data_IF_155580484591
#
_entry.id   IF_155580484591
#
_cell.length_a   1.000
_cell.length_b   1.000
_cell.length_c   1.000
_cell.angle_alpha   90.00
_cell.angle_beta   90.00
_cell.angle_gamma   90.00
#
_symmetry.space_group_name_H-M   'P 1'
#
loop_
_entity.id
_entity.type
_entity.pdbx_description
1 polymer ?
#
# COMPACT_ATOMS: atom_id res chain seq x y z
N UNK A 1 -12.46 -12.42 -15.93
CA UNK A 1 -11.74 -12.20 -14.81
C UNK A 1 -11.52 -10.84 -14.80
N UNK A 2 -11.73 -9.95 -14.36
CA UNK A 2 -12.13 -9.06 -14.33
C UNK A 2 -11.83 -7.94 -12.54
N UNK A 3 -10.81 -7.01 -12.66
CA UNK A 3 -10.72 -6.09 -11.06
C UNK A 3 -11.40 -4.75 -11.81
N UNK A 4 -11.50 -3.89 -9.86
CA UNK A 4 -12.33 -2.94 -9.81
C UNK A 4 -10.87 -2.06 -9.14
N UNK A 5 -10.61 -0.88 -9.67
CA UNK A 5 -9.27 -0.14 -8.83
C UNK A 5 -10.22 1.12 -8.55
N UNK A 6 -10.26 1.68 -7.26
CA UNK A 6 -10.72 2.80 -6.87
C UNK A 6 -10.17 3.47 -6.33
N UNK A 7 -9.93 4.66 -7.29
CA UNK A 7 -8.70 5.73 -6.93
C UNK A 7 -9.48 6.70 -5.92
N UNK A 8 -8.42 6.92 -4.69
CA UNK A 8 -8.98 8.02 -3.90
C UNK A 8 -7.35 8.91 -3.27
N UNK A 9 -7.88 9.94 -3.84
CA UNK A 9 -6.30 11.09 -4.21
C UNK A 9 -6.32 12.33 -3.17
N UNK A 10 -6.59 11.29 -1.99
CA UNK A 10 -6.44 12.29 -0.13
C UNK A 10 -5.69 11.52 -0.11
N UNK A 11 -4.59 12.27 1.54
CA UNK A 11 -3.38 12.38 2.12
C UNK A 11 -3.86 13.15 2.96
N UNK A 12 -3.22 12.59 4.33
CA UNK A 12 -3.41 13.89 5.24
C UNK A 12 -2.21 14.90 5.24
N UNK A 13 -0.88 13.66 4.37
CA UNK A 13 0.91 14.32 4.76
C UNK A 13 1.04 13.92 3.35
N UNK A 14 1.56 15.15 3.08
CA UNK A 14 2.64 14.82 1.52
C UNK A 14 4.27 14.24 1.88
N UNK A 15 4.30 13.20 1.27
CA UNK A 15 5.67 12.31 1.08
C UNK A 15 6.34 13.06 0.68
N UNK A 16 7.90 13.00 1.23
CA UNK A 16 8.86 13.76 -0.19
C UNK A 16 9.29 13.41 -1.26
N UNK A 17 9.20 11.78 -1.18
CA UNK A 17 9.10 11.35 -2.28
C UNK A 17 8.09 10.61 -3.36
N UNK A 18 6.57 11.42 -2.54
CA UNK A 18 5.69 10.83 -3.85
C UNK A 18 5.28 12.02 -5.01
N UNK A 19 5.40 11.60 -6.09
CA UNK A 19 4.87 12.44 -7.26
C UNK A 19 3.53 11.46 -7.68
N UNK A 20 2.63 10.75 -7.00
CA UNK A 20 1.68 10.78 -7.41
C UNK A 20 0.45 12.01 -7.07
N UNK A 21 -0.72 11.56 -8.46
CA UNK A 21 -1.89 12.42 -7.94
C UNK A 21 -2.53 12.64 -6.25
N UNK A 22 -2.31 13.40 -6.00
CA UNK A 22 -2.73 13.23 -4.31
C UNK A 22 -3.19 15.07 -4.17
N UNK A 23 -4.25 15.15 -3.09
CA UNK A 23 -4.24 16.05 -2.53
C UNK A 23 -4.90 16.26 -0.44
N UNK A 24 -3.89 17.09 -0.48
CA UNK A 24 -4.19 16.83 1.13
C UNK A 24 -5.29 17.98 1.43
N UNK A 25 -5.94 18.47 0.75
CA UNK A 25 -6.99 19.43 1.48
C UNK A 25 -8.20 18.17 1.11
N UNK A 26 -8.99 18.31 2.25
CA UNK A 26 -10.08 17.04 2.22
C UNK A 26 -11.33 17.63 2.09
N UNK A 27 -11.53 18.91 1.81
CA UNK A 27 -12.68 19.56 1.43
C UNK A 27 -13.61 18.60 0.40
N UNK A 28 -13.41 18.15 -0.25
CA UNK A 28 -13.65 17.67 -1.70
C UNK A 28 -14.15 16.28 -1.16
N UNK A 29 -13.51 15.36 -0.15
CA UNK A 29 -13.44 13.96 0.06
C UNK A 29 -14.82 13.64 -0.64
N UNK A 30 -15.89 13.71 0.92
CA UNK A 30 -17.49 13.22 0.30
C UNK A 30 -18.33 13.26 -0.84
N UNK A 31 -17.88 14.70 -1.43
CA UNK A 31 -18.80 15.38 -2.86
C UNK A 31 -17.80 13.77 -3.81
N UNK A 32 -16.19 13.42 -3.94
CA UNK A 32 -15.70 12.67 -4.81
C UNK A 32 -16.35 11.41 -3.90
N UNK A 33 -16.79 10.91 -3.05
CA UNK A 33 -17.15 9.72 -2.67
C UNK A 33 -18.45 9.95 -3.22
N UNK A 34 -19.05 10.34 -3.14
CA UNK A 34 -20.46 10.46 -4.34
C UNK A 34 -20.31 10.02 -5.78
N UNK A 35 -18.79 10.90 -6.50
CA UNK A 35 -18.80 10.93 -7.86
C UNK A 35 -18.62 9.59 -8.12
N UNK A 36 -17.38 9.17 -7.36
CA UNK A 36 -17.10 7.14 -7.34
C UNK A 36 -18.28 6.38 -7.68
N UNK A 37 -19.12 6.82 -6.75
CA UNK A 37 -20.58 5.63 -6.74
C UNK A 37 -20.93 5.86 -7.98
N UNK A 38 -21.23 7.28 -8.68
CA UNK A 38 -21.43 7.45 -10.09
C UNK A 38 -20.87 6.63 -11.11
N UNK A 39 -19.48 6.97 -10.53
CA UNK A 39 -18.58 6.44 -12.11
C UNK A 39 -18.84 4.96 -11.94
N UNK A 40 -19.16 4.22 -10.82
CA UNK A 40 -19.48 3.34 -10.73
C UNK A 40 -20.51 2.38 -11.60
N UNK A 41 -21.51 3.17 -11.40
CA UNK A 41 -23.07 3.20 -11.80
C UNK A 41 -22.91 2.76 -13.50
N UNK A 42 -22.58 4.20 -14.06
CA UNK A 42 -22.14 4.81 -15.04
C UNK A 42 -21.37 3.44 -16.32
N UNK A 43 -20.08 2.73 -15.50
CA UNK A 43 -19.18 2.20 -16.11
C UNK A 43 -19.89 0.39 -16.33
N UNK A 44 -20.86 0.58 -15.59
CA UNK A 44 -21.65 -1.09 -15.62
C UNK A 44 -21.57 -1.85 -16.47
N UNK A 45 -22.06 -1.84 -17.48
CA UNK A 45 -22.03 -1.69 -18.78
C UNK A 45 -21.28 -1.75 -19.59
N UNK A 46 -20.26 -1.63 -19.33
CA UNK A 46 -18.61 -2.13 -20.35
C UNK A 46 -17.95 -3.27 -19.53
N UNK A 47 -18.45 -3.80 -18.71
CA UNK A 47 -17.59 -4.90 -18.10
C UNK A 47 -19.03 -5.86 -17.99
N UNK A 48 -18.51 -7.45 -18.45
CA UNK A 48 -19.30 -8.18 -18.54
C UNK A 48 -18.95 -9.32 -17.80
N UNK A 49 -17.71 -9.41 -17.70
CA UNK A 49 -16.98 -10.27 -16.72
C UNK A 49 -16.87 -10.38 -14.78
N UNK A 50 -17.19 -11.37 -14.74
CA UNK A 50 -17.00 -11.32 -13.39
C UNK A 50 -15.83 -10.61 -12.74
N UNK A 51 -16.20 -9.49 -11.16
CA UNK A 51 -15.12 -8.98 -10.68
C UNK A 51 -14.74 -10.12 -9.41
N UNK A 52 -13.46 -10.01 -9.75
CA UNK A 52 -12.77 -11.06 -8.39
C UNK A 52 -11.44 -9.99 -7.89
N UNK A 53 -11.42 -8.60 -7.97
CA UNK A 53 -10.79 -7.88 -7.14
C UNK A 53 -11.41 -6.45 -7.15
N UNK A 54 -11.29 -6.18 -5.69
CA UNK A 54 -11.81 -4.67 -5.62
C UNK A 54 -10.72 -4.05 -4.57
N UNK A 55 -10.08 -3.07 -5.51
CA UNK A 55 -9.49 -2.05 -4.98
C UNK A 55 -8.88 -0.59 -4.91
N UNK A 56 -8.90 -0.60 -3.65
CA UNK A 56 -8.94 0.60 -3.18
C UNK A 56 -7.81 1.25 -2.58
N UNK A 57 -7.28 1.70 -3.84
CA UNK A 57 -5.81 2.58 -3.32
C UNK A 57 -5.80 4.24 -4.16
N UNK A 58 -4.50 4.86 -4.24
CA UNK A 58 -4.17 6.16 -4.48
C UNK A 58 -3.33 6.87 -3.35
N UNK A 59 -4.17 7.82 -3.08
CA UNK A 59 -3.49 8.41 -1.82
C UNK A 59 -3.33 7.97 -0.55
N UNK A 60 -4.53 7.88 0.08
CA UNK A 60 -4.61 6.98 0.99
C UNK A 60 -6.30 6.89 1.31
N UNK A 61 -6.76 5.53 0.84
CA UNK A 61 -8.08 5.19 1.18
C UNK A 61 -8.04 5.06 2.60
N UNK A 62 -7.42 4.62 3.45
CA UNK A 62 -7.88 4.62 5.17
C UNK A 62 -8.45 5.81 5.42
N UNK A 63 -8.37 7.18 4.82
CA UNK A 63 -8.68 8.26 5.49
C UNK A 63 -10.36 8.37 5.10
N UNK A 64 -10.95 7.07 4.30
CA UNK A 64 -12.01 7.40 4.04
C UNK A 64 -12.92 6.72 5.59
N UNK A 65 -13.91 7.23 5.50
CA UNK A 65 -15.05 6.64 6.90
C UNK A 65 -15.45 5.11 6.84
N UNK A 66 -16.10 4.56 7.12
CA UNK A 66 -15.86 2.60 7.32
C UNK A 66 -16.94 2.84 5.91
N UNK A 67 -18.37 4.02 6.44
CA UNK A 67 -19.82 4.38 5.56
C UNK A 67 -19.42 4.27 4.49
N UNK A 68 -18.66 5.06 4.32
CA UNK A 68 -17.71 5.62 2.84
C UNK A 68 -17.38 4.62 2.06
N UNK A 69 -16.62 3.90 2.37
CA UNK A 69 -16.19 2.37 1.86
C UNK A 69 -16.81 1.41 1.81
N UNK A 70 -17.65 1.09 2.58
CA UNK A 70 -19.01 0.19 2.73
C UNK A 70 -19.44 0.81 1.54
N UNK A 71 -20.16 1.70 1.15
CA UNK A 71 -21.50 2.77 0.32
C UNK A 71 -20.34 2.48 -0.87
N UNK A 72 -19.14 2.77 -1.37
CA UNK A 72 -18.64 1.86 -2.34
C UNK A 72 -18.26 0.30 -2.75
N UNK A 73 -18.16 -0.25 -1.69
CA UNK A 73 -18.50 -1.78 -1.98
C UNK A 73 -19.85 -1.70 -2.56
N UNK A 74 -20.71 -1.40 -1.78
CA UNK A 74 -21.85 -2.29 -2.08
C UNK A 74 -22.62 -1.53 -3.24
N UNK A 75 -21.86 -0.55 -4.03
CA UNK A 75 -22.36 0.32 -5.24
C UNK A 75 -21.57 -0.96 -5.97
N UNK A 76 -20.56 -1.48 -5.78
CA UNK A 76 -19.84 -2.33 -7.06
C UNK A 76 -20.63 -3.64 -6.77
N UNK A 77 -20.92 -4.04 -5.57
CA UNK A 77 -22.18 -5.42 -5.45
C UNK A 77 -23.33 -5.14 -6.08
N UNK A 78 -23.89 -4.03 -6.69
CA UNK A 78 -25.14 -3.23 -6.95
C UNK A 78 -25.08 -3.36 -8.33
N UNK A 79 -23.62 -2.82 -9.19
CA UNK A 79 -23.81 -2.69 -10.13
C UNK A 79 -23.33 -3.68 -11.07
N UNK A 80 -22.29 -4.53 -10.60
CA UNK A 80 -21.65 -5.70 -10.96
C UNK A 80 -21.68 -7.12 -10.79
N UNK A 81 -21.21 -8.12 -11.55
CA UNK A 81 -21.04 -9.76 -11.32
C UNK A 81 -20.05 -9.96 -10.06
N UNK A 82 -20.35 -9.72 -9.05
CA UNK A 82 -19.27 -10.50 -7.92
C UNK A 82 -18.27 -11.14 -8.04
N UNK A 83 -17.59 -11.96 -7.98
CA UNK A 83 -17.43 -13.66 -7.53
C UNK A 83 -17.69 -13.65 -6.23
N UNK A 84 -17.73 -14.90 -5.64
CA UNK A 84 -18.40 -15.44 -4.03
C UNK A 84 -17.06 -14.70 -2.74
N UNK A 85 -15.77 -14.66 -3.53
CA UNK A 85 -14.86 -14.93 -2.48
C UNK A 85 -14.09 -13.85 -3.32
N UNK A 86 -14.30 -12.67 -3.93
CA UNK A 86 -13.40 -11.38 -4.21
C UNK A 86 -12.22 -10.78 -3.40
N UNK A 87 -11.16 -10.51 -3.90
CA UNK A 87 -10.18 -10.07 -3.08
C UNK A 87 -10.84 -8.59 -2.80
N UNK A 88 -10.60 -7.78 -1.59
CA UNK A 88 -10.98 -6.54 -1.72
C UNK A 88 -10.16 -5.93 -0.34
N UNK A 89 -9.19 -5.24 -1.25
CA UNK A 89 -7.86 -4.79 -0.74
C UNK A 89 -8.35 -3.25 -0.21
N UNK A 90 -7.85 -2.74 1.08
CA UNK A 90 -7.35 -1.03 1.25
C UNK A 90 -6.28 -0.97 1.32
N UNK A 91 -5.52 -0.22 0.74
CA UNK A 91 -4.30 1.01 1.23
C UNK A 91 -4.91 1.20 2.59
N UNK A 92 -3.28 1.25 2.69
CA UNK A 92 -3.87 2.42 4.25
C UNK A 92 -2.25 3.11 5.30
N UNK A 93 -2.17 3.62 5.50
CA UNK A 93 -1.17 4.18 6.27
C UNK A 93 -1.16 3.40 8.15
N UNK A 94 -0.54 3.32 8.95
CA UNK A 94 -0.49 2.62 10.12
C UNK A 94 -0.96 3.72 11.01
N UNK A 95 -1.02 5.57 11.30
CA UNK A 95 -1.50 5.89 11.71
C UNK A 95 -3.26 6.21 11.88
N UNK A 96 -3.79 5.89 10.71
CA UNK A 96 -5.01 5.97 10.29
C UNK A 96 -5.71 4.55 10.70
N UNK A 97 -4.60 3.32 11.55
CA UNK A 97 -5.13 1.69 12.09
C UNK A 97 -5.12 1.84 13.32
N UNK A 98 -5.85 2.56 13.77
CA UNK A 98 -6.40 2.13 15.01
C UNK A 98 -6.73 0.74 15.32
N UNK A 99 -7.26 0.46 16.68
CA UNK A 99 -7.44 -1.17 16.76
C UNK A 99 -8.80 -1.05 16.15
N UNK A 100 -9.86 -0.11 16.92
CA UNK A 100 -11.46 -0.47 16.49
C UNK A 100 -11.39 0.33 14.81
N UNK A 101 -10.31 0.94 14.18
CA UNK A 101 -10.62 0.71 12.47
C UNK A 101 -9.96 -0.29 12.27
N UNK A 102 -9.14 -1.58 12.38
CA UNK A 102 -9.16 -2.74 12.10
C UNK A 102 -10.37 -3.22 12.00
N UNK A 103 -10.48 -3.52 13.56
CA UNK A 103 -11.74 -4.09 13.84
C UNK A 103 -13.41 -4.22 12.75
N UNK A 104 -13.39 -2.73 12.33
CA UNK A 104 -14.35 -2.35 11.58
C UNK A 104 -13.89 -2.60 9.96
N UNK A 105 -12.91 -2.61 9.42
CA UNK A 105 -12.33 -2.87 8.11
C UNK A 105 -12.45 -4.89 8.29
N UNK A 106 -12.21 -5.33 9.21
CA UNK A 106 -12.88 -6.65 9.08
C UNK A 106 -13.92 -7.07 8.85
N UNK A 107 -15.17 -6.31 9.24
CA UNK A 107 -16.17 -6.98 9.60
C UNK A 107 -17.47 -6.35 8.13
N UNK A 108 -16.25 -5.07 7.50
CA UNK A 108 -17.25 -4.93 6.32
C UNK A 108 -16.69 -5.55 5.14
N UNK A 109 -16.29 -6.72 4.55
CA UNK A 109 -16.28 -7.24 3.30
C UNK A 109 -14.23 -7.46 3.04
N UNK A 110 -13.75 -6.37 3.66
CA UNK A 110 -12.40 -5.81 3.31
C UNK A 110 -11.65 -7.38 3.62
N UNK A 111 -10.80 -7.87 3.19
CA UNK A 111 -10.12 -9.09 3.48
C UNK A 111 -8.19 -9.08 2.79
N UNK A 112 -8.33 -8.24 2.69
CA UNK A 112 -6.80 -7.99 2.28
C UNK A 112 -6.86 -6.34 2.86
N UNK A 113 -5.58 -6.29 3.68
CA UNK A 113 -4.36 -4.37 3.87
C UNK A 113 -3.43 -4.65 3.08
N UNK A 114 -2.69 -3.21 2.24
CA UNK A 114 -1.67 -2.99 2.32
C UNK A 114 -1.17 -1.73 2.61
N UNK A 115 -0.29 -1.82 3.91
CA UNK A 115 0.18 -1.16 4.48
C UNK A 115 1.43 -0.38 4.57
N UNK A 116 1.44 0.75 4.25
CA UNK A 116 2.52 1.49 3.91
C UNK A 116 3.45 1.84 5.36
N UNK A 117 4.14 1.12 5.66
CA UNK A 117 5.16 1.23 7.06
C UNK A 117 6.09 1.78 6.42
N UNK A 118 7.25 1.41 5.01
CA UNK A 118 8.06 2.07 4.40
C UNK A 118 9.72 1.81 5.24
N UNK A 119 9.54 2.04 6.69
CA UNK A 119 10.72 1.96 7.46
C UNK A 119 10.37 1.22 8.78
N UNK A 120 11.30 0.42 9.75
CA UNK A 120 11.22 0.42 10.96
C UNK A 120 11.90 1.41 11.70
N UNK A 121 12.88 2.52 11.22
CA UNK A 121 13.97 3.55 11.56
C UNK A 121 12.95 4.94 11.48
N UNK A 122 13.14 5.82 12.55
CA UNK A 122 12.51 6.33 12.99
C UNK A 122 13.20 7.62 11.76
N UNK A 123 14.50 7.99 11.68
CA UNK A 123 14.85 8.60 10.70
C UNK A 123 14.81 8.85 9.06
N UNK A 124 14.53 7.42 9.02
CA UNK A 124 13.98 7.06 7.53
C UNK A 124 12.49 7.69 7.32
N UNK A 125 11.84 7.78 8.42
CA UNK A 125 10.25 8.10 8.11
C UNK A 125 10.51 9.68 8.24
N UNK A 126 11.32 10.47 8.78
CA UNK A 126 11.74 11.96 8.81
C UNK A 126 11.48 12.03 7.67
N UNK A 127 13.12 11.46 7.04
CA UNK A 127 13.45 11.82 5.80
C UNK A 127 12.32 11.80 4.55
N UNK A 128 11.64 10.99 5.26
CA UNK A 128 9.88 10.79 4.00
C UNK A 128 8.62 11.35 4.34
N UNK A 129 9.03 12.09 5.30
CA UNK A 129 7.83 12.64 5.66
C UNK A 129 6.49 11.87 5.89
N UNK A 130 7.14 10.77 6.66
CA UNK A 130 6.08 10.09 7.30
C UNK A 130 4.63 10.89 8.07
N UNK A 131 3.80 10.22 8.25
CA UNK A 131 2.70 10.74 9.17
C UNK A 131 2.94 9.80 10.78
N UNK A 132 3.39 8.64 10.43
CA UNK A 132 3.05 7.45 11.89
C UNK A 132 4.47 7.89 11.96
N UNK A 133 5.30 6.97 13.75
CA UNK A 133 6.26 6.67 13.98
C UNK A 133 6.79 5.44 13.81
N UNK A 134 7.91 4.49 14.19
CA UNK A 134 7.77 3.36 14.47
C UNK A 134 6.91 2.77 15.23
N UNK A 135 6.86 3.21 16.35
CA UNK A 135 5.91 2.47 17.26
C UNK A 135 4.19 2.46 16.59
N UNK A 136 3.89 2.89 16.35
CA UNK A 136 2.66 3.18 15.63
C UNK A 136 2.66 2.53 14.09
N UNK A 137 3.70 2.29 13.94
CA UNK A 137 3.75 1.13 12.51
C UNK A 137 4.12 -0.19 13.33
N UNK A 138 4.79 -0.46 13.80
CA UNK A 138 4.95 -2.16 14.91
C UNK A 138 3.41 -2.39 15.45
N UNK A 139 2.85 -1.20 16.45
CA UNK A 139 1.26 -1.74 16.76
C UNK A 139 0.55 -1.99 16.16
N UNK A 140 0.34 -0.95 15.37
CA UNK A 140 -0.53 -1.51 13.57
C UNK A 140 -0.60 -2.92 13.48
N UNK A 141 0.55 -3.23 13.20
CA UNK A 141 0.71 -4.57 12.52
C UNK A 141 0.48 -5.67 13.44
N UNK A 142 0.96 -5.74 15.07
CA UNK A 142 0.64 -6.19 16.06
C UNK A 142 -0.98 -6.39 16.00
N UNK A 143 -1.62 -5.12 15.82
CA UNK A 143 -3.16 -6.09 15.50
C UNK A 143 -3.53 -5.86 14.56
N UNK A 144 -3.39 -5.89 13.40
CA UNK A 144 -3.92 -6.25 12.21
C UNK A 144 -3.95 -7.60 11.90
N UNK A 145 -2.55 -8.33 12.46
CA UNK A 145 -2.16 -9.69 12.07
C UNK A 145 -3.42 -10.67 13.01
N UNK A 146 -4.01 -10.25 14.38
CA UNK A 146 -4.48 -11.17 14.91
C UNK A 146 -6.10 -10.84 13.96
N UNK A 147 -6.60 -9.92 13.26
CA UNK A 147 -8.01 -9.85 12.38
C UNK A 147 -7.77 -9.98 10.84
N UNK A 148 -6.61 -10.16 10.12
CA UNK A 148 -6.37 -10.05 8.74
C UNK A 148 -5.26 -11.22 8.76
N UNK A 149 -5.13 -12.29 8.07
CA UNK A 149 -4.46 -13.30 7.33
C UNK A 149 -4.26 -12.91 6.25
N UNK A 150 -4.23 -11.86 5.71
CA UNK A 150 -3.81 -11.59 4.35
C UNK A 150 -3.11 -9.59 4.16
N UNK A 151 -2.08 -9.89 4.96
CA UNK A 151 -1.59 -8.44 4.60
C UNK A 151 -0.14 -8.53 3.64
N UNK A 152 -0.51 -7.01 3.25
CA UNK A 152 0.67 -6.64 2.74
C UNK A 152 1.67 -5.60 3.53
N UNK A 153 2.61 -5.67 3.42
CA UNK A 153 3.70 -4.07 4.23
C UNK A 153 4.14 -3.87 2.68
N UNK A 154 4.77 -2.67 3.04
CA UNK A 154 5.39 -1.40 2.15
C UNK A 154 6.79 -1.03 2.26
N UNK A 155 8.02 -1.61 2.09
CA UNK A 155 9.15 -0.80 2.56
C UNK A 155 10.01 -0.50 1.39
N UNK A 156 10.70 0.77 1.40
CA UNK A 156 11.46 1.48 0.98
C UNK A 156 12.93 1.04 1.26
N UNK A 157 13.78 0.67 -0.05
CA UNK A 157 15.20 0.67 0.69
C UNK A 157 15.68 1.68 -0.67
N UNK A 158 16.95 1.77 -0.15
CA UNK A 158 18.01 2.55 -1.33
C UNK A 158 17.61 4.05 -0.48
N UNK A 159 17.31 4.57 0.98
CA UNK A 159 17.09 5.51 1.40
C UNK A 159 18.37 6.09 1.83
N UNK A 160 18.85 7.53 1.01
CA UNK A 160 20.38 8.01 2.16
C UNK A 160 21.00 7.40 2.95
N UNK A 161 21.89 7.16 3.38
CA UNK A 161 22.58 7.00 4.46
C UNK A 161 22.15 5.54 5.31
N UNK A 162 21.32 4.49 4.49
CA UNK A 162 20.85 3.46 4.88
C UNK A 162 22.13 2.55 4.66
N UNK A 163 22.40 1.88 5.69
CA UNK A 163 23.17 0.75 5.98
C UNK A 163 22.77 -0.62 5.30
N UNK A 164 23.47 -1.71 5.11
CA UNK A 164 22.72 -2.95 4.87
C UNK A 164 22.94 -3.68 5.88
N UNK A 165 22.93 -3.33 7.27
CA UNK A 165 22.71 -3.70 8.34
C UNK A 165 21.40 -3.37 8.38
N UNK A 166 21.08 -2.12 8.56
CA UNK A 166 20.10 -1.29 8.92
C UNK A 166 18.87 -1.63 7.82
N UNK A 167 18.61 -2.05 6.46
CA UNK A 167 18.35 -2.30 5.85
C UNK A 167 17.84 -4.03 5.94
N UNK A 168 19.12 -4.60 6.38
CA UNK A 168 18.71 -6.44 7.21
C UNK A 168 17.60 -6.12 8.11
N UNK A 169 17.27 -5.24 9.32
CA UNK A 169 17.06 -4.67 10.03
C UNK A 169 15.85 -4.79 10.04
N UNK A 170 15.04 -4.15 8.91
CA UNK A 170 13.83 -3.57 8.24
C UNK A 170 13.49 -5.02 7.86
N UNK A 171 13.60 -5.69 6.77
CA UNK A 171 12.87 -6.77 6.54
C UNK A 171 12.73 -8.23 7.71
N UNK A 172 14.05 -8.28 8.75
CA UNK A 172 13.64 -9.28 10.02
C UNK A 172 12.59 -8.47 10.84
N UNK A 173 12.61 -7.17 11.09
CA UNK A 173 11.69 -6.84 11.96
C UNK A 173 10.46 -6.86 11.12
N UNK A 174 9.77 -6.93 9.82
CA UNK A 174 8.58 -6.91 8.54
C UNK A 174 8.36 -8.35 9.08
N UNK A 175 8.96 -9.39 9.02
CA UNK A 175 9.25 -10.57 8.62
C UNK A 175 8.97 -11.62 10.15
N UNK A 176 8.94 -10.62 11.61
CA UNK A 176 8.80 -11.05 12.87
C UNK A 176 7.44 -11.01 13.17
N UNK A 177 6.67 -9.93 12.68
CA UNK A 177 5.28 -10.12 12.53
C UNK A 177 4.57 -11.36 11.98
N UNK A 178 5.41 -11.53 11.09
CA UNK A 178 4.41 -13.25 10.06
C UNK A 178 3.66 -12.52 8.86
N UNK A 179 3.97 -11.24 8.53
CA UNK A 179 3.14 -10.88 7.31
C UNK A 179 3.63 -11.67 6.21
N UNK A 180 2.78 -12.15 5.39
CA UNK A 180 2.10 -12.92 4.25
C UNK A 180 2.60 -12.63 3.03
N UNK A 181 3.07 -10.76 2.95
CA UNK A 181 3.23 -10.43 1.80
C UNK A 181 4.26 -9.17 1.82
N UNK A 182 4.99 -8.70 1.09
CA UNK A 182 5.87 -7.62 1.21
C UNK A 182 5.94 -7.24 -0.37
N UNK A 183 5.86 -5.68 -0.46
CA UNK A 183 6.41 -5.17 -1.50
C UNK A 183 7.20 -4.34 -1.30
N UNK A 184 8.51 -3.94 -1.72
CA UNK A 184 9.61 -3.16 -2.08
C UNK A 184 10.04 -2.23 -3.12
N UNK A 185 10.57 -0.95 -2.51
CA UNK A 185 10.82 -0.05 -3.48
C UNK A 185 11.71 0.18 -3.34
N UNK A 186 12.91 0.62 -4.66
CA UNK A 186 13.81 1.67 -4.53
C UNK A 186 13.43 2.98 -3.98
N UNK A 187 13.69 3.87 -3.29
CA UNK A 187 13.72 5.17 -3.12
C UNK A 187 14.24 5.57 -4.56
N UNK A 188 13.25 6.05 -5.27
CA UNK A 188 13.45 7.07 -6.46
C UNK A 188 13.17 8.96 -6.21
N UNK A 189 13.83 9.27 -6.83
CA UNK A 189 14.01 10.96 -6.75
C UNK A 189 12.84 11.46 -8.13
N UNK A 190 11.86 11.46 -8.12
CA UNK A 190 11.25 12.21 -8.93
C UNK A 190 11.02 13.63 -9.15
N UNK A 191 11.01 14.21 -10.35
CA UNK A 191 10.91 15.88 -10.73
C UNK A 191 9.92 16.16 -10.01
N UNK A 192 10.04 17.52 -9.74
CA UNK A 192 9.04 17.92 -8.84
C UNK A 192 8.78 17.97 -7.20
N UNK A 193 9.12 16.88 -6.92
CA UNK A 193 8.93 16.40 -5.28
C UNK A 193 9.91 17.09 -4.47
N UNK A 194 9.28 17.33 -3.11
CA UNK A 194 10.53 17.89 -1.95
C UNK A 194 11.69 16.92 -1.88
N UNK A 195 11.75 15.68 -2.21
CA UNK A 195 13.19 15.56 -2.25
C UNK A 195 13.96 15.37 -3.09
N UNK A 196 13.73 15.58 -3.97
CA UNK A 196 14.37 16.43 -5.25
C UNK A 196 14.93 17.83 -5.12
N UNK A 197 13.88 18.37 -4.34
CA UNK A 197 14.30 20.13 -4.57
C UNK A 197 15.40 20.15 -3.09
N UNK A 198 15.24 18.92 -2.21
CA UNK A 198 16.24 18.80 -0.95
C UNK A 198 17.41 18.39 -1.24
N UNK A 199 17.78 17.39 -2.42
CA UNK A 199 18.79 16.97 -2.99
C UNK A 199 19.71 17.90 -3.88
N UNK A 200 18.89 18.86 -4.73
CA UNK A 200 19.57 19.96 -5.47
C UNK A 200 20.48 21.07 -4.92
N UNK A 201 19.54 21.15 -3.34
CA UNK A 201 20.40 22.13 -2.56
C UNK A 201 21.08 21.74 -1.27
N UNK A 202 21.51 20.21 -1.59
CA UNK A 202 22.51 19.50 -0.77
C UNK A 202 21.91 19.54 0.69
N UNK A 203 20.94 19.28 0.78
CA UNK A 203 19.97 18.98 2.35
C UNK A 203 20.58 17.87 2.35
N UNK A 204 19.73 17.17 2.01
CA UNK A 204 20.45 15.30 1.78
C UNK A 204 20.87 14.44 0.60
N UNK A 205 21.70 14.33 0.56
CA UNK A 205 22.01 13.17 -0.40
C UNK A 205 21.80 12.50 -1.21
N UNK A 206 22.19 12.26 -2.71
CA UNK A 206 21.77 11.52 -3.47
C UNK A 206 21.70 9.68 -2.65
N UNK A 207 20.50 9.25 -3.48
CA UNK A 207 20.57 8.30 -3.49
C UNK A 207 21.56 7.39 -4.22
N UNK A 208 21.89 6.68 -3.51
CA UNK A 208 23.25 5.43 -4.49
C UNK A 208 22.54 4.41 -4.85
N UNK A 209 22.80 4.21 -6.58
CA UNK A 209 22.10 3.09 -7.10
C UNK A 209 22.81 1.46 -6.38
N UNK A 210 24.35 1.96 -6.51
CA UNK A 210 24.49 0.62 -5.94
C UNK A 210 24.85 0.09 -4.71
N UNK A 211 24.23 1.15 -3.86
CA UNK A 211 23.43 0.34 -2.51
C UNK A 211 22.19 0.37 -2.61
N UNK A 212 21.42 0.76 -3.74
CA UNK A 212 20.20 0.06 -3.87
C UNK A 212 20.34 -1.30 -4.32
N UNK A 213 20.74 -1.08 -5.47
CA UNK A 213 21.61 -2.85 -6.08
C UNK A 213 22.06 -4.07 -5.08
N UNK A 214 22.74 -3.56 -4.30
CA UNK A 214 22.86 -4.27 -3.01
C UNK A 214 21.90 -4.81 -1.99
N UNK A 215 21.37 -3.80 -1.33
CA UNK A 215 19.73 -3.90 -0.81
C UNK A 215 18.80 -5.00 -1.29
N UNK A 216 18.56 -4.80 -3.20
CA UNK A 216 17.19 -5.48 -3.43
C UNK A 216 18.27 -7.07 -3.38
N UNK A 217 19.56 -7.58 -3.28
CA UNK A 217 19.95 -8.67 -3.41
C UNK A 217 19.76 -8.87 -2.14
N UNK A 218 20.00 -8.35 -1.35
CA UNK A 218 19.44 -8.92 0.20
C UNK A 218 18.16 -8.96 0.43
N UNK A 219 17.82 -8.53 0.05
CA UNK A 219 15.75 -8.47 0.35
C UNK A 219 15.47 -10.02 -0.80
N UNK A 220 15.77 -9.86 -1.92
CA UNK A 220 15.89 -11.52 -2.51
C UNK A 220 16.23 -12.48 -1.91
N UNK A 221 17.30 -12.45 -1.44
CA UNK A 221 18.09 -13.92 -1.10
C UNK A 221 17.34 -13.62 0.79
N UNK A 222 16.89 -12.82 1.46
CA UNK A 222 16.18 -12.79 2.77
C UNK A 222 15.09 -13.41 2.76
N UNK A 223 14.23 -13.07 1.92
CA UNK A 223 12.83 -13.17 1.66
C UNK A 223 12.58 -14.76 0.85
N UNK A 224 13.49 -15.18 0.12
CA UNK A 224 13.82 -16.58 -0.50
C UNK A 224 13.97 -17.03 0.52
N UNK A 225 14.79 -17.00 1.60
CA UNK A 225 14.79 -17.99 2.80
C UNK A 225 13.89 -18.12 3.98
N UNK A 226 13.00 -17.27 3.89
CA UNK A 226 11.80 -17.37 4.63
C UNK A 226 10.73 -17.89 3.97
N UNK A 227 10.81 -18.45 2.76
CA UNK A 227 9.65 -18.89 1.98
C UNK A 227 8.66 -17.72 1.15
N UNK A 228 9.30 -16.70 0.66
CA UNK A 228 8.71 -15.99 -0.28
C UNK A 228 8.97 -16.39 -1.39
N UNK A 229 8.28 -15.68 -2.38
CA UNK A 229 8.23 -15.87 -3.83
C UNK A 229 8.28 -14.25 -4.38
N UNK A 230 9.20 -14.44 -4.73
CA UNK A 230 9.69 -13.15 -6.15
C UNK A 230 8.72 -13.52 -7.16
N UNK A 231 7.42 -12.74 -7.30
CA UNK A 231 6.38 -13.43 -7.80
C UNK A 231 6.26 -12.30 -9.59
N UNK A 232 6.46 -11.14 -8.90
CA UNK A 232 6.82 -9.87 -9.74
C UNK A 232 7.86 -8.96 -9.50
N UNK A 233 7.79 -7.70 -10.20
CA UNK A 233 9.34 -6.80 -10.00
C UNK A 233 9.71 -6.68 -8.63
N UNK A 234 8.31 -5.61 -7.77
CA UNK A 234 8.19 -5.43 -6.40
C UNK A 234 8.23 -5.85 -5.96
N UNK A 235 7.40 -7.10 -5.58
CA UNK A 235 6.40 -8.04 -4.75
C UNK A 235 6.53 -9.06 -4.75
N UNK A 236 6.98 -9.82 -3.28
CA UNK A 236 7.12 -11.06 -2.97
C UNK A 236 6.16 -11.02 -2.06
N UNK A 237 5.52 -12.87 -1.97
CA UNK A 237 4.56 -13.42 -1.52
C UNK A 237 4.71 -14.60 -0.87
N UNK A 238 4.24 -15.28 0.10
CA UNK A 238 4.49 -16.49 0.51
C UNK A 238 2.98 -17.30 -0.55
N UNK A 239 2.71 -18.02 -1.05
CA UNK A 239 2.34 -19.30 -1.42
C UNK A 239 0.93 -18.91 -0.93
N UNK A 240 0.16 -18.66 -2.08
CA UNK A 240 -1.54 -18.19 -1.96
C UNK A 240 -1.86 -17.06 -1.26
N UNK A 241 -0.68 -15.82 -1.35
CA UNK A 241 -1.05 -14.75 -0.84
C UNK A 241 -0.11 -13.59 -1.71
N UNK A 242 0.34 -13.89 -2.91
CA UNK A 242 0.10 -13.22 -3.87
C UNK A 242 -1.06 -12.10 -4.25
N UNK A 243 -0.79 -10.79 -4.22
CA UNK A 243 -1.87 -9.52 -5.01
C UNK A 243 -2.58 -9.58 -6.05
N UNK A 244 -4.29 -10.77 -5.95
CA UNK A 244 -4.98 -10.85 -7.44
C UNK A 244 -5.03 -9.93 -8.28
N UNK A 245 -5.15 -8.63 -7.60
CA UNK A 245 -4.66 -7.32 -8.72
C UNK A 245 -3.58 -6.91 -8.86
N UNK A 246 -2.43 -6.96 -8.41
CA UNK A 246 -1.45 -6.93 -8.76
C UNK A 246 -0.76 -7.79 -9.78
N UNK A 247 -1.28 -9.49 -9.56
CA UNK A 247 -0.74 -10.36 -10.87
C UNK A 247 -2.01 -10.01 -11.91
N UNK A 248 -3.32 -9.38 -11.95
CA UNK A 248 -3.84 -8.97 -13.16
C UNK A 248 -2.96 -8.15 -13.91
N UNK A 249 -2.69 -7.18 -13.47
CA UNK A 249 -2.06 -6.23 -14.63
C UNK A 249 -0.91 -6.77 -15.45
N UNK A 250 -0.20 -7.59 -14.81
CA UNK A 250 0.83 -8.13 -15.85
C UNK A 250 0.59 -9.28 -16.28
N UNK A 251 -0.57 -10.00 -16.29
CA UNK A 251 -1.49 -11.14 -16.61
C UNK A 251 -2.61 -10.01 -18.13
N UNK A 252 -2.53 -9.07 -17.98
CA UNK A 252 -3.55 -8.24 -19.24
C UNK A 252 -4.82 -8.16 -18.94
N UNK A 253 -5.36 -8.64 -17.60
CA UNK A 253 -6.57 -8.59 -17.39
C UNK A 253 -7.09 -7.64 -16.95
N UNK A 254 -8.56 -7.33 -17.50
CA UNK A 254 -9.34 -6.38 -17.39
C UNK A 254 -9.47 -5.87 -16.19
#
# INVERSE_FOLDING_TARGET
MSGIYIHIPFCKQACHYCDFHFSTNLKKKDEMVLALAKEIEMRSKSITEQIETIYFGGGTPSILQIADLKFLIDSVYKNYKVVENPEITVEANPDDLTETRIIELSKNKVNRLSIGIQSFFEDDLQLMNRAHNVEEAKKCLEIATHYFDNISIDLIYGVPEMSNEKWLQNIETALSFGVPHISSYALTVEPKTALHSFIQKGIIPQPDDEVAQEHFQILVDKLSENGFIHYELSNFGKENYFSKNNSSYWLGKK
#
